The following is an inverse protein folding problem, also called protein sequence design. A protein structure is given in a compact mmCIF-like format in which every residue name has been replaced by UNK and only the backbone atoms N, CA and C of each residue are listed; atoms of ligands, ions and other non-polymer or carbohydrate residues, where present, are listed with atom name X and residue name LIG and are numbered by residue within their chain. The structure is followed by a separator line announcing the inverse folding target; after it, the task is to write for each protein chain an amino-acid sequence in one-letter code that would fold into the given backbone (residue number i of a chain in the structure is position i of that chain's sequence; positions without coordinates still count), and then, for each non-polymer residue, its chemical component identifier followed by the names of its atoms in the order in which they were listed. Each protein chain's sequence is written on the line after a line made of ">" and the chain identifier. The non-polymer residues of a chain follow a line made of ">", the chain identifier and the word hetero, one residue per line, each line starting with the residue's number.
data_IF_006445862973
#
_entry.id   IF_006445862973
#
_cell.length_a   1.000
_cell.length_b   1.000
_cell.length_c   1.000
_cell.angle_alpha   90.00
_cell.angle_beta   90.00
_cell.angle_gamma   90.00
#
_symmetry.space_group_name_H-M   'P 1'
#
loop_
_entity.id
_entity.type
_entity.pdbx_description
1 polymer ?
#
# COMPACT_ATOMS: atom_id res chain seq x y z
N UNK A 1 6.54 2.88 -2.37
CA UNK A 1 5.96 3.24 -3.82
C UNK A 1 7.01 2.63 -4.51
N UNK A 2 7.14 1.45 -5.24
CA UNK A 2 8.11 0.80 -5.70
C UNK A 2 8.69 1.67 -7.08
N UNK A 3 9.85 1.86 -7.02
CA UNK A 3 10.51 2.40 -9.22
C UNK A 3 10.30 1.34 -9.51
N UNK A 4 10.09 0.00 -9.46
CA UNK A 4 10.08 -0.78 -10.95
C UNK A 4 9.02 -1.07 -11.37
N UNK A 5 7.67 -0.23 -10.85
CA UNK A 5 6.61 -0.78 -11.23
C UNK A 5 6.10 1.04 -12.05
N UNK A 6 5.90 0.06 -13.62
CA UNK A 6 5.18 1.67 -13.98
C UNK A 6 3.78 1.26 -14.27
N UNK A 7 3.30 2.08 -13.70
CA UNK A 7 1.53 1.29 -13.18
C UNK A 7 0.93 1.30 -14.57
N UNK A 8 1.31 2.48 -15.50
CA UNK A 8 0.87 2.43 -16.75
C UNK A 8 0.93 1.59 -18.20
N UNK A 9 1.88 1.33 -18.14
CA UNK A 9 3.12 0.28 -18.96
C UNK A 9 2.42 -1.45 -18.96
N UNK A 10 2.18 -1.50 -16.99
CA UNK A 10 2.34 -3.03 -16.70
C UNK A 10 0.81 -3.14 -16.61
N UNK A 11 -0.39 -2.48 -17.05
CA UNK A 11 -1.88 -2.74 -16.96
C UNK A 11 -2.26 -2.14 -18.13
N UNK A 12 -1.64 -1.65 -19.27
CA UNK A 12 -1.78 -1.32 -20.38
C UNK A 12 -2.95 0.27 -20.87
N UNK A 13 -2.37 1.21 -19.56
CA UNK A 13 -3.23 2.34 -19.22
C UNK A 13 -2.54 3.32 -20.71
N UNK A 14 -2.85 4.26 -20.96
CA UNK A 14 -3.05 5.42 -21.55
C UNK A 14 -3.31 7.00 -20.74
N UNK A 15 -2.34 7.72 -21.20
CA UNK A 15 -3.14 9.21 -20.20
C UNK A 15 -4.36 9.64 -20.18
N UNK A 16 -4.98 9.44 -19.31
CA UNK A 16 -6.84 9.86 -18.91
C UNK A 16 -7.52 8.66 -18.77
N UNK A 17 -6.80 7.56 -18.58
CA UNK A 17 -7.64 5.92 -18.54
C UNK A 17 -8.10 5.82 -17.21
N UNK A 18 -6.93 6.15 -16.37
CA UNK A 18 -7.31 6.07 -15.24
C UNK A 18 -6.96 6.85 -13.90
N UNK A 19 -7.78 6.76 -12.94
CA UNK A 19 -7.30 7.17 -11.62
C UNK A 19 -5.57 6.29 -11.09
N UNK A 20 -4.24 6.78 -11.48
CA UNK A 20 -3.33 5.92 -10.44
C UNK A 20 -3.26 6.43 -8.91
N UNK A 21 -3.38 5.40 -7.70
CA UNK A 21 -2.52 5.76 -6.41
C UNK A 21 -2.10 4.82 -6.08
N UNK A 22 -0.72 5.57 -5.91
CA UNK A 22 0.59 4.68 -5.25
C UNK A 22 1.09 5.38 -3.76
N UNK A 23 0.91 3.70 -2.81
CA UNK A 23 1.27 4.10 -1.28
C UNK A 23 2.21 3.06 -1.24
N UNK A 24 3.10 3.38 -0.30
CA UNK A 24 4.28 2.25 -0.13
C UNK A 24 4.36 0.82 1.01
N UNK A 25 2.49 1.20 0.90
CA UNK A 25 2.23 0.27 2.14
C UNK A 25 0.80 -0.61 1.83
N UNK A 26 0.30 -1.29 2.99
CA UNK A 26 -1.43 -1.82 3.34
C UNK A 26 -1.94 -0.06 3.15
N UNK A 27 -3.22 -0.67 2.85
CA UNK A 27 -4.63 0.61 3.21
C UNK A 27 -4.57 0.21 4.87
N UNK A 28 -4.63 1.83 5.33
CA UNK A 28 -5.03 2.05 6.52
C UNK A 28 -6.33 1.62 6.73
N UNK A 29 -6.79 1.19 7.62
CA UNK A 29 -8.25 1.51 8.37
C UNK A 29 -8.07 3.26 8.87
N UNK A 30 -9.01 3.92 8.56
CA UNK A 30 -9.07 5.27 9.24
C UNK A 30 -8.57 6.32 8.68
N UNK A 31 -7.51 5.80 7.25
CA UNK A 31 -7.04 6.95 6.00
C UNK A 31 -7.55 6.83 4.62
N UNK A 32 -8.48 6.42 4.52
CA UNK A 32 -8.96 6.18 3.37
C UNK A 32 -9.93 7.47 3.22
N UNK A 33 -9.69 8.15 2.23
CA UNK A 33 -9.90 9.59 2.05
C UNK A 33 -11.15 9.26 0.85
N UNK A 34 -12.12 10.03 0.81
CA UNK A 34 -13.50 10.07 -0.10
C UNK A 34 -13.16 10.10 -1.50
N UNK A 35 -11.96 10.25 -1.71
CA UNK A 35 -11.58 10.57 -3.14
C UNK A 35 -11.25 9.14 -4.55
N UNK A 36 -11.20 8.54 -3.34
CA UNK A 36 -11.15 7.05 -4.08
C UNK A 36 -12.45 6.21 -4.55
N UNK A 37 -13.08 7.11 -5.82
CA UNK A 37 -14.25 6.41 -6.25
C UNK A 37 -14.09 5.63 -7.56
N UNK A 38 -13.14 5.06 -7.78
CA UNK A 38 -12.71 4.74 -9.11
C UNK A 38 -12.39 3.26 -9.11
N UNK A 39 -12.35 2.00 -10.14
CA UNK A 39 -11.76 0.49 -10.27
C UNK A 39 -10.32 1.03 -9.65
N UNK A 40 -10.00 0.56 -8.53
CA UNK A 40 -8.89 0.71 -8.00
C UNK A 40 -8.11 -0.51 -8.23
N UNK A 41 -6.95 -0.65 -9.30
CA UNK A 41 -5.92 -1.70 -9.21
C UNK A 41 -5.36 -1.19 -8.36
N UNK A 42 -4.93 -2.41 -7.36
CA UNK A 42 -3.81 -2.19 -6.42
C UNK A 42 -2.13 -3.11 -6.82
N UNK A 43 -1.34 -2.45 -7.66
CA UNK A 43 0.03 -3.42 -7.92
C UNK A 43 0.60 -3.55 -6.40
N UNK A 44 1.14 -4.32 -5.83
CA UNK A 44 1.87 -4.41 -5.02
C UNK A 44 2.87 -5.08 -5.24
N UNK A 45 4.25 -4.42 -4.08
CA UNK A 45 5.78 -4.59 -4.34
C UNK A 45 6.11 -4.99 -2.90
N UNK A 46 7.39 -6.14 -3.23
CA UNK A 46 7.64 -6.81 -1.97
C UNK A 46 8.39 -6.42 -1.38
N UNK A 47 8.58 -4.85 -0.98
CA UNK A 47 9.50 -3.70 -0.03
C UNK A 47 9.26 -4.11 1.47
N UNK A 48 7.74 -3.98 1.61
CA UNK A 48 7.38 -3.88 3.06
C UNK A 48 7.50 -5.04 3.19
N UNK A 49 7.40 -6.64 2.65
CA UNK A 49 7.85 -7.78 3.42
C UNK A 49 9.45 -7.81 4.51
N UNK A 50 10.36 -6.66 4.23
CA UNK A 50 11.85 -7.45 4.42
C UNK A 50 11.73 -6.30 5.94
N UNK A 51 10.89 -5.93 6.56
CA UNK A 51 10.85 -5.19 7.46
C UNK A 51 9.69 -5.55 8.59
N UNK A 52 9.69 -5.29 9.78
CA UNK A 52 9.05 -5.20 11.03
C UNK A 52 8.05 -3.66 11.27
N UNK A 53 7.38 -3.41 11.80
CA UNK A 53 6.76 -2.28 12.01
C UNK A 53 8.46 -1.78 13.41
N UNK A 54 8.33 -2.68 14.12
CA UNK A 54 9.37 -2.58 15.51
C UNK A 54 10.65 -2.48 14.81
N UNK A 55 10.91 -2.96 14.06
CA UNK A 55 12.08 -2.65 12.92
C UNK A 55 12.57 -0.99 12.47
N UNK A 56 11.64 -0.71 12.04
CA UNK A 56 11.51 0.91 11.58
C UNK A 56 11.24 1.59 13.03
N UNK A 57 10.41 1.58 13.81
CA UNK A 57 10.73 2.43 15.14
C UNK A 57 12.24 2.36 15.33
N UNK A 58 12.45 1.19 15.57
CA UNK A 58 14.26 1.17 16.09
C UNK A 58 15.31 1.97 15.23
N UNK A 59 15.15 1.77 13.77
CA UNK A 59 15.96 2.55 12.71
C UNK A 59 15.99 3.66 12.41
N UNK A 60 14.49 4.02 12.94
CA UNK A 60 13.99 5.96 13.06
C UNK A 60 14.39 6.47 14.21
N UNK A 61 14.49 5.73 15.32
CA UNK A 61 14.38 6.25 16.62
C UNK A 61 16.44 6.48 16.89
N UNK A 62 17.23 5.84 16.08
CA UNK A 62 18.50 5.81 16.27
C UNK A 62 19.12 6.77 14.86
N UNK A 63 18.67 7.03 14.35
CA UNK A 63 18.75 7.96 13.26
C UNK A 63 18.44 9.46 13.80
N UNK A 64 17.25 9.50 14.81
CA UNK A 64 17.06 10.86 15.05
C UNK A 64 17.79 11.91 15.28
N UNK A 65 17.59 13.02 15.10
CA UNK A 65 18.78 14.36 15.07
C UNK A 65 18.46 14.73 17.12
N UNK A 66 19.94 14.21 17.84
CA UNK A 66 19.79 13.99 19.55
C UNK A 66 18.45 15.76 20.18
N UNK A 67 18.39 17.15 19.08
CA UNK A 67 17.06 17.70 19.52
C UNK A 67 15.78 17.63 19.23
N UNK A 68 15.63 16.47 18.65
CA UNK A 68 14.16 16.36 18.33
C UNK A 68 13.64 14.78 18.42
N UNK A 69 14.99 14.08 18.84
CA UNK A 69 14.48 12.47 19.91
C UNK A 69 13.42 12.38 20.11
N UNK A 70 13.47 12.86 21.06
CA UNK A 70 12.30 12.28 22.33
C UNK A 70 10.68 12.82 21.59
N UNK A 71 10.55 13.45 20.45
CA UNK A 71 9.18 13.88 19.89
C UNK A 71 8.80 13.00 18.55
N UNK A 72 10.13 12.27 18.08
CA UNK A 72 9.83 11.81 17.02
C UNK A 72 9.88 10.48 17.64
N UNK A 73 10.54 10.05 18.63
CA UNK A 73 10.16 8.74 19.15
C UNK A 73 8.62 8.38 19.85
N UNK A 74 8.14 9.95 20.04
CA UNK A 74 6.09 9.71 20.78
C UNK A 74 5.66 9.42 19.52
N UNK A 75 6.13 10.12 18.32
CA UNK A 75 5.27 10.14 17.03
C UNK A 75 5.22 8.66 16.24
N UNK A 76 6.54 8.19 16.50
CA UNK A 76 6.96 6.65 15.51
C UNK A 76 6.63 5.52 16.53
N UNK A 77 6.45 5.60 17.90
CA UNK A 77 5.54 4.52 18.65
C UNK A 77 3.89 4.29 18.38
N UNK A 78 3.23 5.73 18.29
CA UNK A 78 1.98 6.20 17.80
C UNK A 78 1.47 5.14 15.93
N UNK A 79 2.83 5.37 14.80
CA UNK A 79 3.33 4.67 13.90
C UNK A 79 2.98 3.52 13.77
N UNK A 80 1.81 2.97 13.11
CA UNK A 80 1.80 1.97 13.01
C UNK A 80 2.18 1.99 10.81
N UNK A 81 2.91 0.93 11.34
CA UNK A 81 3.87 1.13 9.31
C UNK A 81 3.53 -0.13 8.64
N UNK A 82 2.48 -0.71 9.08
CA UNK A 82 1.36 -1.60 8.35
C UNK A 82 2.63 -2.78 7.98
N UNK A 83 3.09 -2.98 8.28
CA UNK A 83 4.14 -3.99 7.69
C UNK A 83 3.05 -5.97 7.51
N UNK A 84 3.41 -6.37 6.27
CA UNK A 84 3.03 -7.76 5.95
C UNK A 84 3.95 -8.48 5.57
N UNK A 85 4.13 -10.29 5.68
CA UNK A 85 4.49 -11.11 5.86
C UNK A 85 4.69 -11.90 4.78
N UNK A 86 2.69 -11.72 3.98
CA UNK A 86 2.26 -12.52 3.13
C UNK A 86 1.93 -11.76 2.36
N UNK A 87 2.47 -11.57 0.68
CA UNK A 87 1.78 -10.92 -0.13
C UNK A 87 0.38 -11.05 -0.79
N UNK A 88 0.07 -12.33 -0.84
CA UNK A 88 -1.59 -12.45 -1.25
C UNK A 88 -2.19 -12.71 0.13
N UNK A 89 -1.85 -12.96 0.74
CA UNK A 89 -2.91 -12.08 2.00
C UNK A 89 -2.74 -10.93 2.07
N UNK A 90 -2.16 -9.88 1.73
CA UNK A 90 -2.04 -8.38 1.81
C UNK A 90 -3.49 -7.91 1.29
N UNK A 91 -2.98 -8.56 -0.54
CA UNK A 91 -3.85 -8.06 -1.63
C UNK A 91 -5.30 -8.48 -1.01
N UNK A 92 -5.44 -10.06 -0.46
CA UNK A 92 -7.22 -10.17 -0.09
C UNK A 92 -7.32 -9.28 1.26
N UNK A 93 -6.68 -9.44 2.17
CA UNK A 93 -7.09 -8.43 3.24
C UNK A 93 -7.49 -6.77 2.65
N UNK A 94 -7.06 -6.10 1.98
CA UNK A 94 -6.89 -5.09 1.41
C UNK A 94 -8.07 -4.80 0.77
N UNK A 95 -8.36 -5.87 -0.10
CA UNK A 95 -9.77 -5.94 -1.10
C UNK A 95 -11.39 -6.14 -0.26
N UNK A 96 -10.89 -6.80 0.74
CA UNK A 96 -11.83 -6.94 1.87
C UNK A 96 -12.43 -5.75 2.69
N UNK A 97 -10.80 -5.09 3.19
CA UNK A 97 -11.73 -3.98 3.70
C UNK A 97 -11.91 -3.09 2.85
N UNK A 98 -11.54 -3.15 1.55
CA UNK A 98 -12.48 -1.97 0.50
C UNK A 98 -13.85 -2.35 0.30
N UNK A 99 -13.91 -3.72 0.22
CA UNK A 99 -15.04 -4.18 0.12
C UNK A 99 -16.32 -3.83 1.30
N UNK A 100 -15.83 -3.69 2.56
CA UNK A 100 -16.75 -3.65 3.55
C UNK A 100 -16.58 -2.40 4.23
N UNK A 101 -15.88 -1.30 3.72
CA UNK A 101 -15.93 0.39 4.02
C UNK A 101 -16.43 1.19 3.04
N UNK A 102 -17.59 1.27 4.12
CA UNK A 102 -19.10 2.17 3.69
C UNK A 102 -19.09 3.41 2.59
N UNK A 103 -17.71 3.78 2.40
CA UNK A 103 -17.26 4.85 1.58
C UNK A 103 -16.97 4.67 0.49
N UNK A 104 -16.96 3.05 -0.03
CA UNK A 104 -16.92 2.60 -1.60
C UNK A 104 -18.28 2.16 -1.89
N UNK A 105 -18.57 2.75 -2.91
CA UNK A 105 -19.98 2.32 -3.72
C UNK A 105 -19.91 0.71 -3.74
N UNK A 106 -21.59 -0.22 -3.47
CA UNK A 106 -21.46 -1.14 -3.29
C UNK A 106 -21.08 -1.70 -4.56
N UNK A 107 -21.47 -0.87 -5.91
CA UNK A 107 -21.40 -1.21 -6.97
C UNK A 107 -20.13 -1.43 -7.43
N UNK A 108 -19.23 -0.56 -7.01
CA UNK A 108 -17.40 -0.56 -7.39
C UNK A 108 -17.29 -1.95 -7.51
N UNK A 109 -16.59 -2.41 -9.22
CA UNK A 109 -16.17 -3.82 -8.80
C UNK A 109 -14.86 -3.82 -8.19
N UNK A 110 -14.30 -4.24 -7.15
CA UNK A 110 -12.87 -4.28 -6.63
C UNK A 110 -11.97 -5.53 -7.00
N UNK A 111 -10.71 -5.54 -7.88
CA UNK A 111 -10.08 -6.61 -8.26
C UNK A 111 -8.97 -6.81 -7.23
N UNK A 112 -8.19 -7.80 -7.30
CA UNK A 112 -7.24 -8.07 -6.88
C UNK A 112 -5.42 -8.38 -7.44
N UNK A 113 -4.40 -7.75 -7.54
CA UNK A 113 -3.05 -8.35 -8.39
C UNK A 113 -2.17 -8.69 -7.70
N UNK A 114 -1.48 -8.59 -8.24
CA UNK A 114 0.19 -8.69 -7.96
C UNK A 114 1.12 -8.55 -9.68
N UNK A 115 2.11 -7.76 -8.74
CA UNK A 115 2.81 -7.17 -9.91
C UNK A 115 4.48 -8.47 -9.75
N UNK A 116 5.06 -9.46 -11.03
CA UNK A 116 5.99 -9.62 -10.84
C UNK A 116 6.92 -8.75 -11.29
N UNK A 117 7.85 -8.07 -10.36
CA UNK A 117 8.94 -7.37 -10.63
C UNK A 117 10.10 -7.84 -10.95
N UNK A 118 10.26 -8.90 -11.76
CA UNK A 118 11.86 -9.77 -12.30
C UNK A 118 11.01 -10.11 -13.61
N UNK A 119 9.52 -10.17 -13.99
CA UNK A 119 9.55 -10.48 -15.36
C UNK A 119 8.22 -9.54 -15.76
N UNK A 120 7.89 -8.82 -15.32
CA UNK A 120 6.84 -7.78 -15.62
C UNK A 120 5.21 -8.31 -15.71
N UNK A 121 4.92 -9.21 -15.43
CA UNK A 121 3.92 -9.73 -15.53
C UNK A 121 2.53 -9.58 -14.23
N UNK A 122 1.58 -9.51 -14.63
CA UNK A 122 0.39 -9.18 -13.36
C UNK A 122 -0.54 -10.48 -13.27
N UNK A 123 -0.51 -11.16 -11.84
CA UNK A 123 -1.61 -12.22 -11.31
C UNK A 123 -2.33 -11.69 -11.01
N UNK A 124 -3.43 -12.08 -11.13
CA UNK A 124 -4.82 -12.02 -10.40
C UNK A 124 -4.84 -12.71 -9.13
N UNK A 125 -5.01 -12.37 -7.91
CA UNK A 125 -5.24 -13.24 -6.47
C UNK A 125 -7.14 -13.59 -6.45
N UNK A 126 -8.07 -12.51 -6.74
CA UNK A 126 -9.61 -12.07 -6.47
C UNK A 126 -10.10 -11.18 -7.39
#
# INVERSE_FOLDING_TARGET
>A
MDARIDAFASIGLNLGDAHVVRKCRRLCPGRYSQHSHFPTSLGYSRGSQYFTTPDLRDIVKKDAAPEVASQIAEAVDKTDFLAFSDLEQSVKDDIKFLKENPLVLKETVVTGWIYDVHDGKVKQIV
#
